data_IF_423377529541
#
_entry.id   IF_423377529541
#
_cell.length_a   1.000
_cell.length_b   1.000
_cell.length_c   1.000
_cell.angle_alpha   90.00
_cell.angle_beta   90.00
_cell.angle_gamma   90.00
#
_symmetry.space_group_name_H-M   'P 1'
#
loop_
_entity.id
_entity.type
_entity.pdbx_description
1 polymer ?
#
# COMPACT_ATOMS: atom_id res chain seq x y z
N UNK A 1 -33.64 -30.44 18.33
CA UNK A 1 -33.11 -30.69 16.78
C UNK A 1 -32.88 -29.05 17.13
N UNK A 2 -31.58 -28.77 17.16
CA UNK A 2 -31.22 -27.39 17.43
C UNK A 2 -30.67 -27.31 15.26
N UNK A 3 -31.58 -26.32 14.75
CA UNK A 3 -31.04 -26.34 13.45
C UNK A 3 -30.07 -25.13 13.07
N UNK A 4 -29.11 -25.49 13.08
CA UNK A 4 -27.50 -24.89 12.47
C UNK A 4 -28.31 -24.21 11.06
N UNK A 5 -28.76 -23.06 10.87
CA UNK A 5 -28.41 -22.17 9.55
C UNK A 5 -27.00 -22.18 8.86
N UNK A 6 -26.93 -22.61 7.84
CA UNK A 6 -25.89 -22.24 7.37
C UNK A 6 -25.53 -21.21 6.79
N UNK A 7 -25.23 -20.06 7.63
CA UNK A 7 -25.21 -18.18 7.29
C UNK A 7 -23.69 -18.74 6.59
N UNK A 8 -23.72 -18.99 5.26
CA UNK A 8 -22.90 -18.33 4.70
C UNK A 8 -22.11 -16.73 4.28
N UNK A 9 -21.95 -16.55 5.58
CA UNK A 9 -21.50 -15.38 6.02
C UNK A 9 -20.57 -14.71 5.27
N UNK A 10 -21.36 -13.93 3.81
CA UNK A 10 -20.36 -12.93 2.74
C UNK A 10 -20.36 -11.85 3.92
N UNK A 11 -18.67 -11.74 4.11
CA UNK A 11 -18.14 -10.78 4.63
C UNK A 11 -18.10 -9.70 4.14
N UNK A 12 -19.21 -8.68 4.68
CA UNK A 12 -19.53 -7.46 4.55
C UNK A 12 -18.71 -6.45 4.67
N UNK A 13 -18.64 -5.55 3.31
CA UNK A 13 -17.32 -4.24 3.73
C UNK A 13 -17.89 -3.53 5.01
N UNK A 14 -16.99 -3.22 5.67
CA UNK A 14 -17.55 -2.08 6.61
C UNK A 14 -16.78 -0.62 6.13
N UNK A 15 -17.73 0.08 5.62
CA UNK A 15 -17.91 1.87 5.16
C UNK A 15 -16.77 2.80 6.09
N UNK A 16 -17.64 2.64 7.25
CA UNK A 16 -16.97 3.26 8.50
C UNK A 16 -15.82 3.17 8.82
N UNK A 17 -15.15 2.06 8.54
CA UNK A 17 -13.77 1.69 8.85
C UNK A 17 -12.54 2.04 7.62
N UNK A 18 -13.33 2.03 6.43
CA UNK A 18 -12.70 2.51 5.53
C UNK A 18 -12.47 3.85 5.30
N UNK A 19 -13.53 4.50 5.75
CA UNK A 19 -13.42 5.72 6.08
C UNK A 19 -12.28 6.27 7.11
N UNK A 20 -12.17 5.78 8.33
CA UNK A 20 -11.78 6.47 9.08
C UNK A 20 -10.44 5.96 8.68
N UNK A 21 -9.91 5.03 8.11
CA UNK A 21 -8.08 4.71 7.76
C UNK A 21 -7.92 5.69 6.72
N UNK A 22 -8.84 6.67 6.14
CA UNK A 22 -8.90 7.37 4.58
C UNK A 22 -9.00 8.60 5.48
N UNK A 23 -9.47 9.07 6.31
CA UNK A 23 -9.48 10.14 6.91
C UNK A 23 -8.27 10.51 7.92
N UNK A 24 -7.77 9.07 8.57
CA UNK A 24 -6.18 8.73 8.99
C UNK A 24 -5.27 9.49 8.44
N UNK A 25 -5.27 8.92 6.95
CA UNK A 25 -4.30 8.58 6.08
C UNK A 25 -4.41 10.42 4.99
N UNK A 26 -5.43 10.83 5.10
CA UNK A 26 -5.09 12.46 4.41
C UNK A 26 -6.16 13.13 4.65
N UNK A 27 -7.02 13.15 5.78
CA UNK A 27 -8.01 14.15 6.61
C UNK A 27 -9.18 13.66 5.72
N UNK A 28 -10.14 14.44 6.52
CA UNK A 28 -11.68 14.54 6.09
C UNK A 28 -12.26 14.89 4.46
N UNK A 29 -12.75 13.84 3.83
CA UNK A 29 -13.31 14.41 2.52
C UNK A 29 -11.88 14.62 1.20
N UNK A 30 -10.91 13.98 1.92
CA UNK A 30 -9.76 14.15 0.53
C UNK A 30 -9.95 13.03 -0.45
N UNK A 31 -9.72 13.25 -1.32
CA UNK A 31 -9.06 12.38 -2.68
C UNK A 31 -8.32 11.28 -2.78
N UNK A 32 -8.44 10.64 -3.35
CA UNK A 32 -7.81 9.56 -3.43
C UNK A 32 -8.01 8.46 -4.87
N UNK A 33 -6.64 8.10 -5.41
CA UNK A 33 -6.68 6.86 -6.56
C UNK A 33 -6.67 5.28 -5.74
N UNK A 34 -8.33 4.86 -5.86
CA UNK A 34 -8.32 3.35 -6.08
C UNK A 34 -8.31 2.61 -7.08
N UNK A 35 -7.68 1.52 -6.71
CA UNK A 35 -7.40 0.34 -7.59
C UNK A 35 -7.76 -0.85 -6.96
N UNK A 36 -8.63 -2.03 -7.57
CA UNK A 36 -8.71 -3.19 -7.48
C UNK A 36 -8.05 -4.25 -8.45
N UNK A 37 -8.32 -5.22 -8.08
CA UNK A 37 -7.27 -6.53 -8.95
C UNK A 37 -8.36 -8.14 -8.50
N UNK A 38 -8.34 -8.61 -9.07
CA UNK A 38 -8.76 -10.11 -9.15
C UNK A 38 -7.83 -10.61 -7.75
N UNK A 39 -8.43 -11.28 -6.51
CA UNK A 39 -7.68 -11.52 -5.56
C UNK A 39 -7.43 -13.41 -5.64
N UNK A 40 -8.15 -13.97 -6.51
CA UNK A 40 -8.78 -15.29 -6.89
C UNK A 40 -7.69 -15.23 -8.02
N UNK A 41 -6.51 -16.25 -7.45
CA UNK A 41 -5.16 -16.29 -8.29
C UNK A 41 -5.78 -17.47 -9.55
N UNK A 42 -6.48 -18.45 -9.16
CA UNK A 42 -7.00 -19.50 -10.25
C UNK A 42 -8.19 -18.43 -11.34
N UNK A 43 -8.22 -17.86 -11.28
CA UNK A 43 -9.59 -16.97 -11.47
C UNK A 43 -8.36 -15.96 -12.76
N UNK A 44 -7.54 -14.91 -11.61
CA UNK A 44 -6.77 -14.43 -12.85
C UNK A 44 -5.83 -14.85 -13.67
N UNK A 45 -5.33 -15.76 -13.65
CA UNK A 45 -4.40 -17.19 -14.60
C UNK A 45 -5.35 -17.29 -15.73
N UNK A 46 -6.58 -17.66 -15.49
CA UNK A 46 -7.18 -18.37 -16.33
C UNK A 46 -7.74 -17.05 -17.30
N UNK A 47 -8.43 -15.27 -16.30
CA UNK A 47 -8.38 -14.76 -17.37
C UNK A 47 -7.20 -13.77 -18.03
N UNK A 48 -6.03 -14.00 -17.52
CA UNK A 48 -4.97 -13.46 -18.47
C UNK A 48 -4.37 -14.57 -19.25
N UNK A 49 -4.32 -15.76 -19.52
CA UNK A 49 -3.98 -16.63 -20.53
C UNK A 49 -5.54 -16.44 -22.08
N UNK A 50 -6.61 -16.20 -21.52
CA UNK A 50 -7.36 -15.70 -22.47
C UNK A 50 -8.03 -14.38 -23.09
N UNK A 51 -7.76 -13.88 -21.51
CA UNK A 51 -8.05 -12.39 -22.91
C UNK A 51 -7.28 -11.42 -22.28
N UNK A 52 -5.65 -11.63 -22.05
CA UNK A 52 -4.60 -10.83 -21.76
C UNK A 52 -4.44 -9.91 -20.47
N UNK A 53 -5.53 -10.13 -19.90
CA UNK A 53 -6.03 -8.76 -19.04
C UNK A 53 -6.59 -9.09 -17.56
N UNK A 54 -6.79 -8.49 -16.31
CA UNK A 54 -7.13 -8.91 -15.23
C UNK A 54 -8.44 -7.89 -15.46
N UNK A 55 -10.01 -8.86 -15.71
CA UNK A 55 -11.26 -8.21 -16.02
C UNK A 55 -12.01 -7.22 -14.92
N UNK A 56 -11.10 -7.34 -13.56
CA UNK A 56 -11.42 -6.43 -11.93
C UNK A 56 -10.40 -5.46 -11.83
N UNK A 57 -9.39 -5.50 -12.60
CA UNK A 57 -8.42 -4.28 -12.35
C UNK A 57 -9.42 -3.15 -12.84
N UNK A 58 -9.28 -2.46 -11.84
CA UNK A 58 -10.01 -1.11 -12.14
C UNK A 58 -9.38 0.03 -11.10
N UNK A 59 -9.29 1.43 -11.83
CA UNK A 59 -8.95 2.68 -11.27
C UNK A 59 -10.08 3.71 -11.27
N UNK A 60 -9.90 4.16 -9.97
CA UNK A 60 -11.50 5.48 -9.35
C UNK A 60 -10.37 6.07 -9.18
N UNK A 61 -10.58 7.47 -9.33
CA UNK A 61 -9.98 8.54 -9.06
C UNK A 61 -11.18 9.30 -8.03
N UNK A 62 -11.27 9.94 -6.97
CA UNK A 62 -11.88 11.23 -6.40
C UNK A 62 -12.15 10.70 -4.93
N UNK A 63 -13.07 11.18 -4.28
CA UNK A 63 -13.46 10.97 -2.63
C UNK A 63 -14.00 9.20 -2.48
N UNK A 64 -14.08 8.90 -1.30
CA UNK A 64 -14.31 7.45 -0.86
C UNK A 64 -16.11 7.19 -1.74
N UNK A 65 -17.03 7.97 -0.53
CA UNK A 65 -18.27 8.58 -1.07
C UNK A 65 -18.78 8.09 -2.60
N UNK A 66 -18.09 8.59 -3.43
CA UNK A 66 -18.01 8.21 -4.97
C UNK A 66 -18.24 7.38 -5.44
N UNK A 67 -17.17 6.28 -4.54
CA UNK A 67 -16.97 5.03 -5.28
C UNK A 67 -17.22 3.85 -4.21
N UNK A 68 -16.97 4.20 -3.08
CA UNK A 68 -17.60 2.91 -2.08
C UNK A 68 -18.80 1.90 -2.78
N UNK A 69 -19.65 2.19 -3.25
CA UNK A 69 -20.27 0.82 -3.74
C UNK A 69 -19.95 0.07 -4.83
N UNK A 70 -19.17 0.79 -6.10
CA UNK A 70 -18.86 0.31 -7.01
C UNK A 70 -17.43 -0.74 -6.22
N UNK A 71 -16.62 -0.32 -5.03
CA UNK A 71 -15.46 -0.61 -4.92
C UNK A 71 -16.12 -2.32 -4.25
N UNK A 72 -17.57 -2.04 -3.08
CA UNK A 72 -17.66 -3.10 -2.89
C UNK A 72 -18.61 -3.69 -3.59
N UNK A 73 -19.15 -3.75 -4.71
CA UNK A 73 -19.93 -4.50 -5.71
C UNK A 73 -18.31 -5.33 -6.61
N UNK A 74 -17.36 -4.51 -6.47
CA UNK A 74 -16.03 -5.79 -6.98
C UNK A 74 -15.34 -6.82 -5.78
N UNK A 75 -15.45 -5.75 -4.93
CA UNK A 75 -15.30 -6.69 -3.59
C UNK A 75 -15.76 -7.71 -3.17
N UNK A 76 -17.45 -8.06 -3.54
CA UNK A 76 -18.28 -8.94 -3.44
C UNK A 76 -17.52 -9.99 -4.26
N UNK A 77 -17.33 -10.08 -5.47
CA UNK A 77 -17.03 -10.69 -6.95
C UNK A 77 -15.31 -10.84 -6.53
N UNK A 78 -14.94 -10.80 -5.43
CA UNK A 78 -13.41 -11.45 -4.98
C UNK A 78 -12.64 -10.65 -5.26
N UNK A 79 -12.52 -9.40 -5.79
CA UNK A 79 -11.46 -8.41 -6.48
C UNK A 79 -11.01 -7.77 -4.96
N UNK A 80 -9.77 -8.16 -4.77
CA UNK A 80 -9.04 -6.72 -3.77
C UNK A 80 -9.12 -5.43 -3.70
N UNK A 81 -9.99 -4.21 -3.01
CA UNK A 81 -9.56 -3.36 -2.96
C UNK A 81 -8.29 -2.80 -2.40
N UNK A 82 -7.73 -1.82 -3.02
CA UNK A 82 -6.66 -0.70 -2.45
C UNK A 82 -6.78 0.30 -2.66
N UNK A 83 -5.91 1.19 -1.96
CA UNK A 83 -5.43 2.94 -2.32
C UNK A 83 -4.46 2.89 -2.75
N UNK A 84 -3.95 3.90 -3.33
CA UNK A 84 -2.57 4.41 -3.39
C UNK A 84 -2.43 5.24 -2.28
N UNK A 85 -1.21 4.65 -1.47
CA UNK A 85 -0.68 5.80 0.02
C UNK A 85 -0.29 7.15 -0.40
N UNK A 86 0.40 7.49 -1.34
CA UNK A 86 0.68 8.75 -1.37
C UNK A 86 0.13 9.98 -2.35
N UNK A 87 0.07 10.56 -2.93
CA UNK A 87 -1.53 12.00 -3.45
C UNK A 87 -0.75 11.30 -4.64
N UNK A 88 -1.82 11.21 -5.45
CA UNK A 88 -2.21 11.11 -6.93
C UNK A 88 -2.29 12.84 -7.02
N UNK A 89 -2.20 13.21 -8.45
CA UNK A 89 -2.88 14.18 -9.13
C UNK A 89 -4.33 13.85 -9.97
N UNK A 90 -4.50 12.36 -9.31
CA UNK A 90 -6.04 12.08 -9.72
C UNK A 90 -6.17 12.05 -11.61
N UNK A 91 -5.30 11.86 -11.78
CA UNK A 91 -4.88 11.12 -13.57
C UNK A 91 -4.67 10.13 -13.98
N UNK A 92 -4.69 9.34 -12.51
CA UNK A 92 -4.35 7.86 -12.63
C UNK A 92 -3.02 7.39 -11.49
N UNK A 93 -2.50 6.45 -11.32
CA UNK A 93 -1.77 6.32 -10.27
C UNK A 93 -0.38 5.22 -11.04
N UNK A 94 0.32 5.98 -12.19
CA UNK A 94 2.02 6.13 -12.47
C UNK A 94 2.36 6.76 -11.71
N UNK A 95 3.89 6.37 -11.52
CA UNK A 95 4.70 7.12 -10.59
C UNK A 95 4.78 8.61 -10.91
N UNK A 96 4.76 8.87 -12.28
CA UNK A 96 4.35 10.07 -13.00
C UNK A 96 3.38 11.16 -12.22
N UNK A 97 2.19 10.70 -12.04
CA UNK A 97 1.12 11.15 -11.29
C UNK A 97 1.06 11.37 -9.43
N UNK A 98 2.11 11.18 -8.65
CA UNK A 98 2.38 11.24 -7.31
C UNK A 98 2.83 12.43 -7.43
N UNK A 99 2.23 13.32 -6.88
CA UNK A 99 2.72 14.80 -6.43
C UNK A 99 3.02 14.85 -5.26
N UNK A 100 2.54 14.09 -3.98
CA UNK A 100 3.09 14.13 -2.72
C UNK A 100 3.54 12.79 -1.81
N UNK A 101 4.26 13.35 -0.70
CA UNK A 101 4.58 11.69 -0.40
C UNK A 101 3.54 11.88 1.46
N UNK A 102 2.86 11.33 0.83
CA UNK A 102 1.79 11.23 2.66
C UNK A 102 2.27 10.43 3.98
N UNK A 103 2.94 9.55 3.46
CA UNK A 103 3.28 8.35 4.98
C UNK A 103 4.58 7.36 3.93
N UNK A 104 5.46 7.42 4.88
CA UNK A 104 6.67 6.00 5.18
C UNK A 104 5.30 4.69 5.74
N UNK A 105 5.51 3.55 4.74
CA UNK A 105 5.16 2.37 5.40
C UNK A 105 5.97 0.96 5.13
N UNK A 106 5.57 0.18 5.65
CA UNK A 106 6.31 -1.24 5.66
C UNK A 106 4.77 -1.92 5.72
N UNK A 107 5.22 -3.35 5.05
CA UNK A 107 4.29 -4.65 4.60
C UNK A 107 4.94 -5.37 5.44
N UNK A 108 4.60 -5.85 6.62
CA UNK A 108 5.01 -7.35 7.01
C UNK A 108 4.09 -8.76 6.67
N UNK A 109 5.04 -8.90 5.65
CA UNK A 109 4.24 -10.15 5.20
C UNK A 109 4.94 -11.38 5.44
N UNK A 110 4.72 -11.95 7.18
CA UNK A 110 5.17 -12.84 8.17
C UNK A 110 5.90 -12.25 8.90
N UNK A 111 6.65 -11.00 8.80
CA UNK A 111 7.61 -10.61 10.10
C UNK A 111 6.64 -10.18 11.17
N UNK A 112 7.37 -10.53 12.55
CA UNK A 112 6.41 -10.27 14.19
C UNK A 112 6.35 -8.79 13.70
N UNK A 113 4.88 -8.36 14.82
CA UNK A 113 4.84 -7.01 14.69
C UNK A 113 5.33 -6.32 15.71
N UNK A 114 5.92 -6.79 16.67
CA UNK A 114 6.69 -6.73 18.31
C UNK A 114 7.80 -5.47 18.16
N UNK A 115 8.79 -5.98 16.70
CA UNK A 115 9.83 -4.89 16.63
C UNK A 115 9.14 -3.07 16.89
N UNK A 116 7.34 -3.31 16.09
CA UNK A 116 6.79 -1.86 15.86
C UNK A 116 6.02 -1.55 17.04
N UNK A 117 5.91 -2.32 18.02
CA UNK A 117 5.10 -2.43 19.33
C UNK A 117 6.15 -1.27 20.37
N UNK A 118 7.24 -2.36 20.32
CA UNK A 118 8.05 -1.93 21.39
C UNK A 118 8.78 -0.76 20.72
N UNK A 119 8.57 0.14 19.92
CA UNK A 119 9.31 1.54 19.46
C UNK A 119 8.70 2.27 20.34
N UNK A 120 9.24 3.37 20.93
CA UNK A 120 8.86 4.75 21.49
C UNK A 120 7.67 5.30 21.47
N UNK A 121 6.44 5.83 22.36
CA UNK A 121 5.37 6.34 21.91
C UNK A 121 5.53 7.03 20.71
N UNK A 122 6.32 7.99 20.90
CA UNK A 122 6.89 9.18 19.97
C UNK A 122 7.25 9.02 18.35
N UNK A 123 7.57 7.61 18.39
CA UNK A 123 7.81 6.81 17.08
C UNK A 123 6.60 5.70 16.67
N UNK A 124 5.90 5.96 17.44
CA UNK A 124 5.10 4.65 17.22
C UNK A 124 4.31 5.10 15.31
N UNK A 125 4.02 3.92 14.87
CA UNK A 125 3.23 4.08 13.35
C UNK A 125 1.78 5.21 13.64
N UNK A 126 1.25 6.01 13.33
CA UNK A 126 -0.20 6.84 13.43
C UNK A 126 -1.32 5.59 13.15
N UNK A 127 -1.08 4.23 11.83
CA UNK A 127 -1.56 3.62 11.37
C UNK A 127 -0.89 1.92 11.06
N UNK A 128 -1.93 0.96 11.90
CA UNK A 128 -1.49 -0.08 11.68
C UNK A 128 -2.70 -0.58 11.39
N UNK A 129 -2.89 -1.76 10.40
CA UNK A 129 -3.73 -2.48 9.94
C UNK A 129 -3.36 -4.21 9.96
N UNK A 130 -4.42 -4.92 10.02
CA UNK A 130 -4.31 -6.36 10.03
C UNK A 130 -4.91 -6.48 8.61
N UNK A 131 -3.97 -6.83 7.34
CA UNK A 131 -4.02 -7.32 5.89
C UNK A 131 -4.81 -8.37 6.24
N UNK A 132 -4.61 -9.38 6.40
CA UNK A 132 -4.78 -11.23 6.83
C UNK A 132 -4.25 -11.78 8.14
N UNK A 133 -4.91 -12.83 8.37
CA UNK A 133 -3.96 -12.94 9.71
C UNK A 133 -2.38 -13.05 9.96
N UNK A 134 -2.37 -12.46 10.85
CA UNK A 134 -0.39 -12.20 11.71
C UNK A 134 0.12 -11.46 9.84
N UNK A 135 -0.43 -10.75 9.23
CA UNK A 135 0.01 -9.61 8.40
C UNK A 135 -0.58 -8.76 8.47
N UNK A 136 0.48 -7.46 8.65
CA UNK A 136 -0.16 -6.21 8.96
C UNK A 136 0.55 -5.01 8.10
N UNK A 137 0.44 -3.92 7.90
CA UNK A 137 0.68 -2.93 7.78
C UNK A 137 0.54 -1.47 8.14
N UNK A 138 2.14 -1.04 8.66
CA UNK A 138 2.43 0.35 9.34
C UNK A 138 2.58 1.34 8.71
N UNK A 139 1.80 2.11 8.95
CA UNK A 139 2.20 3.97 8.17
C UNK A 139 2.64 4.79 9.35
N UNK A 140 3.68 5.63 8.87
CA UNK A 140 3.66 6.77 9.47
C UNK A 140 3.77 7.81 8.34
N UNK A 141 2.71 8.78 9.09
CA UNK A 141 2.27 9.73 8.50
C UNK A 141 3.85 10.66 8.45
N UNK A 142 3.75 11.37 7.44
CA UNK A 142 5.34 12.56 7.07
C UNK A 142 4.85 13.96 6.21
N UNK A 143 5.59 14.96 6.91
CA UNK A 143 5.79 16.18 5.67
C UNK A 143 7.08 16.25 5.34
N UNK A 144 7.71 16.85 4.75
CA UNK A 144 8.41 17.17 4.38
C UNK A 144 9.72 16.25 3.81
N UNK A 145 8.90 15.35 2.97
CA UNK A 145 9.50 14.19 2.15
C UNK A 145 9.29 14.36 0.96
N UNK A 146 10.51 14.27 0.09
CA UNK A 146 10.62 14.40 -1.35
C UNK A 146 10.28 13.59 -1.87
N UNK A 147 9.76 13.63 -2.95
CA UNK A 147 9.33 12.31 -4.05
C UNK A 147 10.85 11.85 -4.19
N UNK A 148 12.25 12.08 -4.43
CA UNK A 148 12.90 11.81 -5.00
C UNK A 148 13.84 10.88 -4.11
N UNK A 149 13.40 11.31 -2.11
CA UNK A 149 14.40 10.46 -1.38
C UNK A 149 13.07 9.62 -1.39
N UNK A 150 12.03 8.76 -1.53
CA UNK A 150 10.34 8.35 -0.93
C UNK A 150 11.41 6.69 -0.91
N UNK A 151 11.56 6.56 -2.34
CA UNK A 151 12.25 5.26 -2.14
C UNK A 151 13.62 4.28 -1.44
N UNK A 152 14.50 5.42 -1.28
CA UNK A 152 15.80 4.68 -0.37
C UNK A 152 14.99 4.99 1.12
N UNK A 153 14.31 5.61 1.46
CA UNK A 153 13.70 6.09 3.12
C UNK A 153 12.45 4.31 3.08
N UNK A 154 12.43 4.47 1.94
CA UNK A 154 10.80 2.89 1.98
C UNK A 154 12.21 1.78 2.14
N UNK A 155 13.00 1.95 1.67
CA UNK A 155 13.94 0.29 1.71
C UNK A 155 14.61 0.44 2.89
N UNK A 156 15.10 1.54 3.63
CA UNK A 156 15.66 1.63 5.04
C UNK A 156 14.76 0.93 5.86
N UNK A 157 12.94 1.57 6.12
CA UNK A 157 12.06 1.26 6.68
C UNK A 157 11.94 -0.24 6.68
N UNK A 158 11.60 -0.78 5.43
CA UNK A 158 11.85 -2.06 5.16
C UNK A 158 12.59 -2.53 5.71
N UNK A 159 14.14 -2.58 5.67
CA UNK A 159 15.39 -3.39 5.89
C UNK A 159 15.00 -3.23 7.40
N UNK A 160 14.90 -2.50 8.40
CA UNK A 160 14.79 -2.10 9.62
C UNK A 160 13.42 -2.58 10.19
N UNK A 161 12.31 -2.74 9.54
CA UNK A 161 11.21 -3.66 10.38
C UNK A 161 11.14 -5.68 9.77
N UNK A 162 12.35 -6.02 8.88
CA UNK A 162 12.08 -7.27 7.93
C UNK A 162 10.93 -7.18 7.39
N UNK A 163 10.50 -5.84 6.52
CA UNK A 163 9.07 -5.97 5.39
C UNK A 163 10.12 -6.57 4.61
N UNK A 164 8.47 -6.34 3.60
CA UNK A 164 8.62 -6.73 2.41
C UNK A 164 9.37 -5.61 1.43
N UNK A 165 10.64 -6.39 1.12
CA UNK A 165 11.48 -4.95 0.26
C UNK A 165 10.76 -4.71 -1.15
N UNK A 166 9.96 -5.34 -1.75
CA UNK A 166 9.32 -5.20 -3.12
C UNK A 166 8.64 -3.85 -2.81
N UNK A 167 8.13 -3.50 -1.22
CA UNK A 167 6.92 -2.63 -1.28
C UNK A 167 7.83 -1.30 -1.17
N UNK A 168 8.36 -0.84 -2.19
CA UNK A 168 9.57 0.25 -2.63
C UNK A 168 9.16 1.65 -3.88
N UNK A 169 7.83 1.27 -4.46
CA UNK A 169 7.75 2.23 -5.24
C UNK A 169 6.29 3.20 -4.83
N UNK A 170 6.89 4.28 -5.10
CA UNK A 170 6.56 5.63 -4.91
C UNK A 170 5.16 5.68 -4.89
N UNK A 171 4.28 5.28 -5.94
CA UNK A 171 3.02 5.00 -6.42
C UNK A 171 1.97 3.20 -5.86
N UNK A 172 2.96 3.01 -4.91
CA UNK A 172 2.41 1.49 -3.97
C UNK A 172 1.07 1.75 -3.90
N UNK A 173 -0.05 1.18 -3.72
CA UNK A 173 -1.25 0.96 -3.92
C UNK A 173 -1.09 -0.06 -2.16
N UNK A 174 -2.07 0.03 -1.15
CA UNK A 174 -1.90 -0.79 0.00
C UNK A 174 -3.55 -1.49 0.02
N UNK A 175 -3.92 -2.13 0.65
CA UNK A 175 -5.15 -2.60 0.97
C UNK A 175 -5.92 -2.09 1.54
N UNK A 176 -7.11 -1.50 0.85
CA UNK A 176 -8.05 -0.79 2.09
C UNK A 176 -8.73 -1.46 3.34
N UNK A 177 -8.40 -0.56 4.31
CA UNK A 177 -9.22 -1.25 5.47
C UNK A 177 -10.49 -1.31 5.39
N UNK A 178 -11.48 -2.34 5.92
CA UNK A 178 -12.77 -2.73 5.22
C UNK A 178 -13.36 -3.05 4.59
N UNK A 179 -12.49 -3.85 3.84
CA UNK A 179 -12.67 -4.70 2.80
C UNK A 179 -11.97 -5.87 2.76
N UNK A 180 -12.59 -6.79 2.36
CA UNK A 180 -12.06 -8.57 2.43
C UNK A 180 -10.94 -7.94 1.61
N UNK A 181 -9.90 -9.22 2.13
CA UNK A 181 -8.97 -9.87 1.29
C UNK A 181 -9.48 -11.59 0.86
N UNK A 182 -9.37 -11.09 -0.10
CA UNK A 182 -9.86 -12.59 -0.83
C UNK A 182 -9.09 -13.82 -1.90
N UNK A 183 -7.33 -13.68 -1.06
CA UNK A 183 -6.77 -14.35 -1.49
C UNK A 183 -6.64 -15.81 -1.71
N UNK A 184 -6.87 -16.23 -0.19
CA UNK A 184 -7.23 -17.46 0.69
C UNK A 184 -8.06 -17.76 1.52
N UNK A 185 -8.81 -17.95 2.34
CA UNK A 185 -10.06 -17.61 3.28
C UNK A 185 -9.92 -16.20 3.27
N UNK A 186 -11.14 -15.98 3.14
CA UNK A 186 -11.64 -14.39 3.29
C UNK A 186 -11.49 -13.32 4.40
N UNK A 187 -10.71 -12.55 4.27
CA UNK A 187 -10.55 -11.72 5.85
C UNK A 187 -10.83 -10.51 5.51
N UNK A 188 -11.31 -9.85 6.65
CA UNK A 188 -11.82 -8.27 6.57
C UNK A 188 -11.00 -7.98 7.00
N UNK A 189 -10.34 -6.74 6.13
CA UNK A 189 -8.75 -6.09 6.48
C UNK A 189 -9.33 -4.61 7.62
N UNK A 190 -8.86 -4.79 8.88
CA UNK A 190 -9.31 -3.96 9.55
C UNK A 190 -7.97 -3.14 10.16
N UNK A 191 -8.53 -1.95 10.79
CA UNK A 191 -7.50 -1.69 11.74
C UNK A 191 -7.20 -2.11 13.03
N UNK A 192 -5.66 -1.96 13.26
CA UNK A 192 -5.14 -2.74 13.92
C UNK A 192 -5.22 -1.79 15.46
N UNK A 193 -4.31 -0.64 15.00
CA UNK A 193 -4.55 0.43 15.77
C UNK A 193 -3.90 1.85 14.94
N UNK A 194 -5.04 2.91 15.85
CA UNK A 194 -4.62 4.28 15.28
C UNK A 194 -4.50 5.56 16.61
N UNK A 195 -3.56 6.45 16.21
CA UNK A 195 -2.81 7.45 16.94
C UNK A 195 -3.83 8.76 16.26
N UNK A 196 -4.74 9.01 16.94
CA UNK A 196 -5.80 10.09 16.43
C UNK A 196 -5.02 11.32 16.74
N UNK A 197 -3.70 11.57 17.62
CA UNK A 197 -3.74 12.65 18.35
C UNK A 197 -1.84 12.87 17.65
N UNK A 198 -1.53 11.51 17.16
CA UNK A 198 -0.26 12.10 16.58
C UNK A 198 0.00 13.13 15.08
N UNK A 199 0.58 14.18 15.38
CA UNK A 199 0.63 14.53 14.36
C UNK A 199 1.93 14.21 13.35
N UNK A 200 1.56 14.37 11.82
CA UNK A 200 2.46 13.78 10.89
C UNK A 200 4.02 14.10 11.43
N UNK A 201 5.09 13.31 11.30
CA UNK A 201 6.02 13.74 11.29
C UNK A 201 7.12 14.40 10.13
N UNK A 202 8.15 15.19 10.63
CA UNK A 202 8.74 15.53 10.01
C UNK A 202 9.62 14.55 9.32
N UNK A 203 9.63 14.41 8.38
CA UNK A 203 10.45 13.05 7.75
C UNK A 203 12.08 12.94 8.26
N UNK A 204 12.79 13.93 8.03
CA UNK A 204 14.07 13.60 8.97
C UNK A 204 14.22 13.62 10.50
N UNK A 205 13.37 14.28 11.44
CA UNK A 205 12.95 13.76 12.52
C UNK A 205 12.59 12.09 12.66
N UNK A 206 11.67 11.95 11.68
CA UNK A 206 11.44 10.00 11.61
C UNK A 206 12.34 9.28 11.49
N UNK A 207 13.38 10.16 10.66
CA UNK A 207 14.39 8.85 10.10
C UNK A 207 15.62 8.90 11.41
N UNK A 208 15.90 9.87 11.90
CA UNK A 208 17.15 10.04 13.23
C UNK A 208 16.45 9.24 13.92
N UNK A 209 15.35 9.58 14.88
CA UNK A 209 14.39 8.36 15.36
C UNK A 209 14.34 7.17 15.28
N UNK A 210 13.83 6.57 14.26
CA UNK A 210 14.18 5.43 13.86
C UNK A 210 15.80 4.74 13.63
N UNK A 211 16.26 5.43 13.70
CA UNK A 211 18.22 5.02 13.17
C UNK A 211 17.85 4.86 11.69
N UNK A 212 17.44 5.01 10.62
CA UNK A 212 17.12 5.18 9.09
C UNK A 212 18.22 5.68 8.45
N UNK A 213 19.28 4.39 8.06
CA UNK A 213 20.71 5.47 7.71
C UNK A 213 20.24 5.29 5.74
N UNK A 214 20.56 6.38 5.28
CA UNK A 214 20.71 6.80 4.15
C UNK A 214 22.01 5.52 3.35
N UNK A 215 21.94 4.48 3.15
CA UNK A 215 22.82 4.29 1.99
C UNK A 215 23.22 4.55 1.03
N UNK A 216 24.19 4.99 0.44
CA UNK A 216 23.96 5.93 -1.07
C UNK A 216 24.06 5.11 -1.92
N UNK A 217 23.20 5.05 -2.81
CA UNK A 217 22.70 4.27 -3.84
C UNK A 217 24.45 4.12 -4.90
N UNK A 218 24.28 2.74 -4.92
CA UNK A 218 25.39 2.40 -5.92
C UNK A 218 24.78 3.64 -7.29
N UNK A 219 25.87 4.19 -7.66
CA UNK A 219 25.39 4.47 -9.30
C UNK A 219 25.54 3.42 -10.31
N UNK A 220 24.16 3.85 -10.96
CA UNK A 220 24.19 2.57 -12.01
C UNK A 220 25.47 2.94 -12.32
N UNK A 221 25.98 1.45 -13.19
CA UNK A 221 26.86 1.89 -14.35
C UNK A 221 26.65 2.35 -15.68
N UNK A 222 26.82 3.46 -15.77
CA UNK A 222 26.80 3.64 -16.87
C UNK A 222 27.21 3.47 -18.22
N UNK A 223 26.19 2.72 -19.07
CA UNK A 223 26.46 2.04 -20.33
C UNK A 223 27.88 2.48 -20.99
N UNK A 224 28.66 1.99 -20.82
CA UNK A 224 29.77 2.01 -21.64
C UNK A 224 29.57 2.65 -23.04
N UNK A 225 29.70 3.76 -23.54
CA UNK A 225 29.12 4.32 -24.83
C UNK A 225 30.14 3.52 -25.59
N UNK A 226 29.29 2.78 -26.50
CA UNK A 226 30.02 2.04 -27.50
C UNK A 226 31.08 3.14 -28.55
N UNK A 227 32.35 2.69 -28.56
CA UNK A 227 33.13 3.40 -29.72
C UNK A 227 33.26 2.36 -30.40
N UNK A 228 33.08 3.13 -31.71
CA UNK A 228 32.75 3.00 -33.23
C UNK A 228 34.67 2.70 -33.08
N UNK A 229 34.98 2.00 -32.95
CA UNK A 229 36.59 1.51 -34.13
C UNK A 229 36.48 0.73 -35.11
N UNK A 230 35.70 1.17 -35.97
CA UNK A 230 35.98 0.52 -37.29
C UNK A 230 37.14 1.03 -38.08
N UNK A 231 38.49 0.32 -38.11
CA UNK A 231 38.96 0.20 -39.06
C UNK A 231 39.32 -0.93 -40.25
N UNK A 232 38.43 -0.56 -41.05
CA UNK A 232 38.72 -1.67 -42.20
C UNK A 232 40.15 -0.67 -43.18
N UNK A 233 40.96 -1.76 -43.45
CA UNK A 233 42.02 -2.10 -44.01
C UNK A 233 41.83 -3.10 -44.95
N UNK A 234 42.22 -3.07 -46.21
CA UNK A 234 42.46 -3.66 -47.52
C UNK A 234 41.96 -5.50 -47.51
#
# INVERSE_FOLDING_TARGET
MKNYSNDTGVLSPSFDKAALFLEALAGKDAQFTFQTFDDVKERLKANKKDKGFDPFARVYNGTFNQHKDALAALNAKGAGVYVTVNQTNLKGRKEANIVKVRALFVDLDGSPIQPIQDLPEDLQPHIIIDSSPNRYHAYWLVNNCELTQFKQLQQALAAKFNGDKSVNDINRVMRLAGFSHNKAESFITRIHTMQDTLAPFDVKKLMDGLGLTQEPIPDKPTPDRYSPNNTYNS
#
